data_IF_350142419972
#
_entry.id   IF_350142419972
#
_cell.length_a   1.000
_cell.length_b   1.000
_cell.length_c   1.000
_cell.angle_alpha   90.00
_cell.angle_beta   90.00
_cell.angle_gamma   90.00
#
_symmetry.space_group_name_H-M   'P 1'
#
loop_
_entity.id
_entity.type
_entity.pdbx_description
1 polymer ?
#
# COMPACT_ATOMS: atom_id res chain seq x y z
N UNK A 1 -9.79 4.72 0.83
CA UNK A 1 -9.47 3.65 0.56
C UNK A 1 -8.35 3.32 -0.24
N UNK A 2 -7.15 2.84 -0.22
CA UNK A 2 -5.79 3.30 -0.65
C UNK A 2 -5.89 1.99 -1.82
N UNK A 3 -6.83 2.37 -3.09
CA UNK A 3 -6.95 1.78 -4.09
C UNK A 3 -6.40 1.64 -5.04
N UNK A 4 -5.17 2.91 -5.65
CA UNK A 4 -4.56 3.08 -6.20
C UNK A 4 -3.09 3.83 -5.97
N UNK A 5 -1.90 3.31 -6.11
CA UNK A 5 -0.84 3.89 -6.35
C UNK A 5 0.40 3.50 -7.43
N UNK A 6 1.37 4.16 -6.94
CA UNK A 6 2.59 4.11 -8.18
C UNK A 6 3.70 3.60 -7.26
N UNK A 7 4.74 2.97 -8.41
CA UNK A 7 5.92 2.42 -8.42
C UNK A 7 6.64 2.92 -9.85
N UNK A 8 7.47 3.75 -9.70
CA UNK A 8 8.08 4.23 -10.79
C UNK A 8 9.56 3.79 -10.68
N UNK A 9 10.18 2.93 -9.49
CA UNK A 9 11.48 2.95 -9.37
C UNK A 9 12.49 4.36 -9.90
N UNK A 10 11.79 5.65 -10.18
CA UNK A 10 12.71 6.40 -10.22
C UNK A 10 12.98 7.51 -9.06
N UNK A 11 12.41 7.34 -7.71
CA UNK A 11 12.94 7.71 -6.94
C UNK A 11 13.74 7.19 -5.95
N UNK A 12 14.47 7.84 -5.16
CA UNK A 12 15.34 7.10 -4.31
C UNK A 12 14.49 6.30 -2.87
N UNK A 13 14.87 5.24 -2.24
CA UNK A 13 14.83 4.74 -1.09
C UNK A 13 15.31 5.16 -0.21
N UNK A 14 14.83 5.89 0.85
CA UNK A 14 15.84 5.88 2.62
C UNK A 14 16.58 4.39 2.46
N UNK A 15 17.81 4.72 3.84
CA UNK A 15 18.97 3.84 3.21
C UNK A 15 18.30 2.91 4.65
N UNK A 16 18.29 1.44 5.12
CA UNK A 16 17.93 0.72 6.47
C UNK A 16 19.83 0.64 6.73
N UNK A 17 19.72 0.33 8.34
CA UNK A 17 20.65 -0.08 8.82
C UNK A 17 20.78 -1.56 9.22
N UNK A 18 19.62 -2.13 8.70
CA UNK A 18 19.52 -3.70 9.50
C UNK A 18 18.91 -4.52 7.90
N UNK A 19 18.84 -3.52 6.95
CA UNK A 19 17.59 -4.25 5.53
C UNK A 19 18.81 -4.14 4.55
N UNK A 20 18.69 -4.81 3.65
CA UNK A 20 18.90 -4.66 2.40
C UNK A 20 17.93 -4.99 1.41
N UNK A 21 18.02 -3.97 0.59
CA UNK A 21 16.37 -4.44 -0.47
C UNK A 21 17.13 -5.39 -1.25
N UNK A 22 16.48 -6.77 -1.38
CA UNK A 22 16.82 -7.37 -2.24
C UNK A 22 16.50 -6.60 -4.01
N UNK A 23 17.50 -7.11 -5.01
CA UNK A 23 17.52 -6.41 -6.31
C UNK A 23 16.15 -7.03 -6.63
N UNK A 24 15.54 -5.83 -7.10
CA UNK A 24 13.96 -5.82 -8.64
C UNK A 24 14.24 -6.80 -9.56
N UNK A 25 14.47 -7.90 -10.11
CA UNK A 25 14.67 -8.47 -11.36
C UNK A 25 13.28 -8.05 -12.51
N UNK A 26 12.54 -8.10 -11.99
CA UNK A 26 11.40 -8.42 -13.17
C UNK A 26 9.87 -6.48 -12.54
N UNK A 27 10.09 -5.74 -11.72
CA UNK A 27 9.49 -5.38 -11.44
C UNK A 27 9.31 -4.45 -12.96
N UNK A 28 8.32 -3.75 -13.28
CA UNK A 28 8.10 -2.27 -14.45
C UNK A 28 7.59 -1.16 -13.29
N UNK A 29 8.16 0.12 -14.56
CA UNK A 29 7.91 1.11 -13.48
C UNK A 29 6.32 1.13 -13.87
N UNK A 30 5.36 2.06 -13.13
CA UNK A 30 4.11 2.17 -13.06
C UNK A 30 3.72 3.08 -12.48
N UNK A 31 2.58 4.20 -12.74
CA UNK A 31 2.12 5.35 -12.10
C UNK A 31 0.80 5.17 -11.66
N UNK A 32 0.11 4.11 -12.04
CA UNK A 32 -1.32 4.05 -11.92
C UNK A 32 -1.65 2.74 -11.67
N UNK A 33 -1.31 1.87 -10.66
CA UNK A 33 -1.38 0.29 -9.85
C UNK A 33 -2.59 0.09 -9.71
N UNK A 34 -3.41 -1.09 -9.77
CA UNK A 34 -4.80 -1.01 -9.53
C UNK A 34 -5.13 -2.62 -8.79
N UNK A 35 -5.79 -2.77 -8.30
CA UNK A 35 -6.56 -4.05 -8.18
C UNK A 35 -6.91 -4.87 -8.97
N UNK A 36 -6.59 -6.16 -8.65
CA UNK A 36 -6.68 -7.56 -9.41
C UNK A 36 -5.33 -7.31 -10.81
N UNK A 37 -4.45 -7.10 -10.44
CA UNK A 37 -3.32 -6.82 -11.01
C UNK A 37 -2.30 -7.93 -10.07
N UNK A 38 -0.67 -8.15 -10.88
CA UNK A 38 0.19 -8.50 -9.84
C UNK A 38 1.22 -7.78 -9.92
N UNK A 39 1.44 -7.09 -8.81
CA UNK A 39 2.65 -6.30 -8.19
C UNK A 39 3.48 -6.42 -7.48
N UNK A 40 5.03 -6.29 -7.98
CA UNK A 40 6.01 -6.49 -6.87
C UNK A 40 5.93 -6.59 -5.68
N UNK A 41 5.67 -7.05 -4.57
CA UNK A 41 5.80 -7.17 -3.15
C UNK A 41 7.02 -7.66 -2.50
N UNK A 42 7.56 -7.68 -1.66
CA UNK A 42 9.21 -7.72 -1.22
C UNK A 42 8.60 -9.11 0.16
N UNK A 43 9.43 -10.35 0.42
CA UNK A 43 8.29 -10.84 1.42
C UNK A 43 9.32 -12.00 1.46
N UNK A 44 9.48 -12.49 2.75
CA UNK A 44 10.25 -13.94 2.90
C UNK A 44 9.58 -14.96 2.58
N UNK A 45 10.55 -15.90 1.94
CA UNK A 45 10.07 -16.87 1.34
C UNK A 45 11.13 -17.92 1.31
N UNK A 46 11.17 -19.27 1.55
CA UNK A 46 12.59 -20.69 1.21
C UNK A 46 13.35 -19.80 2.10
N UNK A 47 13.16 -19.08 3.21
CA UNK A 47 14.32 -18.74 3.71
C UNK A 47 14.99 -17.47 3.29
N UNK A 48 14.09 -16.71 2.27
CA UNK A 48 14.94 -15.87 1.62
C UNK A 48 13.71 -14.41 1.38
N UNK A 49 14.75 -13.54 1.43
CA UNK A 49 13.78 -12.41 1.28
C UNK A 49 13.66 -11.93 -0.36
N UNK A 50 12.84 -11.57 -1.04
CA UNK A 50 12.83 -11.59 -2.63
C UNK A 50 11.69 -10.66 -2.96
N UNK A 51 12.03 -10.11 -4.36
CA UNK A 51 10.63 -9.70 -4.79
C UNK A 51 9.63 -10.61 -5.39
N UNK A 52 8.73 -10.55 -5.30
CA UNK A 52 7.63 -11.45 -5.54
C UNK A 52 6.24 -10.55 -6.55
N UNK A 53 6.40 -11.17 -7.65
CA UNK A 53 5.04 -10.73 -8.02
C UNK A 53 3.97 -11.54 -7.94
N UNK A 54 3.12 -10.71 -6.79
CA UNK A 54 1.67 -10.82 -6.45
C UNK A 54 0.75 -10.18 -6.69
N UNK A 55 -0.39 -11.47 -6.80
CA UNK A 55 -2.03 -10.41 -7.58
C UNK A 55 -2.18 -9.40 -6.35
N UNK A 56 -2.77 -8.01 -6.23
CA UNK A 56 -3.37 -7.40 -5.23
C UNK A 56 -4.60 -7.38 -5.01
N UNK A 57 -4.93 -8.13 -4.27
CA UNK A 57 -6.42 -9.27 -3.70
C UNK A 57 -6.31 -10.03 -3.05
N UNK A 58 -6.83 -10.20 -1.79
CA UNK A 58 -5.78 -11.18 -0.79
C UNK A 58 -6.93 -12.41 -1.20
N UNK A 59 -6.60 -13.29 -1.42
CA UNK A 59 -6.97 -14.72 -1.38
C UNK A 59 -6.72 -15.02 0.27
N UNK A 60 -8.74 -15.43 0.31
CA UNK A 60 -8.85 -16.30 1.58
C UNK A 60 -8.68 -17.80 1.79
N UNK A 61 -7.52 -18.14 2.33
CA UNK A 61 -8.05 -19.61 2.72
C UNK A 61 -9.32 -20.27 3.40
N UNK A 62 -10.50 -20.08 3.41
CA UNK A 62 -11.15 -20.51 3.61
C UNK A 62 -11.52 -22.09 2.93
N UNK A 63 -12.12 -22.75 3.65
CA UNK A 63 -12.81 -24.35 3.59
C UNK A 63 -13.75 -24.40 2.87
N UNK A 64 -14.00 -23.60 2.71
CA UNK A 64 -15.88 -23.27 1.95
C UNK A 64 -15.93 -22.51 0.43
N UNK A 65 -16.15 -22.96 -0.12
CA UNK A 65 -16.52 -22.67 -1.79
C UNK A 65 -16.73 -21.23 -1.96
N UNK A 66 -16.73 -20.10 -0.73
CA UNK A 66 -17.98 -19.36 -0.82
C UNK A 66 -17.14 -17.94 -0.26
N UNK A 67 -15.82 -17.61 -0.87
CA UNK A 67 -15.46 -16.22 -0.77
C UNK A 67 -15.13 -15.48 -2.14
N UNK A 68 -16.06 -14.94 -2.88
CA UNK A 68 -15.85 -14.25 -4.41
C UNK A 68 -14.88 -13.12 -4.03
N UNK A 69 -14.62 -12.93 -2.45
CA UNK A 69 -14.33 -11.36 -2.27
C UNK A 69 -13.02 -11.68 -2.05
N UNK A 70 -12.15 -10.35 -2.51
CA UNK A 70 -11.23 -10.52 -1.91
C UNK A 70 -10.64 -8.83 -1.95
N UNK A 71 -10.59 -9.03 -0.68
CA UNK A 71 -9.52 -8.02 0.33
C UNK A 71 -8.81 -7.85 -0.37
N UNK A 72 -8.86 -6.10 -1.15
CA UNK A 72 -7.88 -5.37 -1.19
C UNK A 72 -6.79 -4.34 -0.22
N UNK A 73 -7.43 -4.23 1.06
CA UNK A 73 -6.66 -3.61 2.28
C UNK A 73 -7.64 -4.18 3.61
N UNK A 74 -6.48 -4.43 4.28
CA UNK A 74 -7.22 -4.79 5.89
C UNK A 74 -6.67 -3.84 6.97
N UNK A 75 -7.64 -3.77 7.62
CA UNK A 75 -7.35 -2.67 8.81
C UNK A 75 -6.76 -2.63 10.07
N UNK A 76 -5.57 -2.78 10.25
CA UNK A 76 -4.39 -2.63 11.29
C UNK A 76 -4.96 -3.22 12.52
N UNK A 77 -6.14 -2.14 12.86
CA UNK A 77 -6.97 -2.05 14.71
C UNK A 77 -7.35 -3.15 14.90
N UNK A 78 -7.60 -4.05 13.54
CA UNK A 78 -8.73 -5.39 13.72
C UNK A 78 -8.07 -6.58 13.28
N UNK A 79 -6.98 -6.42 13.04
CA UNK A 79 -5.83 -7.37 12.29
C UNK A 79 -6.23 -8.95 13.15
N UNK A 80 -5.88 -8.33 14.01
CA UNK A 80 -5.45 -9.82 14.96
C UNK A 80 -6.98 -10.42 15.36
N UNK A 81 -7.77 -9.91 15.39
CA UNK A 81 -9.49 -10.48 15.44
C UNK A 81 -10.43 -10.99 14.52
N UNK A 82 -9.72 -10.37 12.95
CA UNK A 82 -10.31 -11.01 11.86
C UNK A 82 -10.16 -12.65 11.72
N UNK A 83 -10.85 -13.28 11.90
CA UNK A 83 -10.30 -14.80 10.96
C UNK A 83 -9.82 -14.67 9.79
N UNK A 84 -10.16 -14.00 9.13
CA UNK A 84 -9.84 -13.96 7.48
C UNK A 84 -8.18 -13.78 7.34
N UNK A 85 -7.85 -12.81 8.38
CA UNK A 85 -6.32 -12.13 8.19
C UNK A 85 -5.34 -12.47 8.64
N UNK A 86 -5.86 -12.32 10.60
CA UNK A 86 -5.06 -12.77 11.45
C UNK A 86 -3.95 -13.83 11.50
N UNK A 87 -4.28 -14.74 10.76
CA UNK A 87 -2.87 -16.04 10.01
C UNK A 87 -1.88 -15.42 9.67
N UNK A 88 -2.50 -14.61 8.26
CA UNK A 88 -1.44 -14.04 7.80
C UNK A 88 -0.87 -12.88 8.29
N UNK A 89 -1.40 -12.10 8.89
CA UNK A 89 -0.23 -11.14 9.87
C UNK A 89 0.53 -11.63 10.98
N UNK A 90 0.40 -12.75 11.46
CA UNK A 90 1.26 -13.39 12.56
C UNK A 90 2.28 -14.00 11.46
N UNK A 91 2.29 -14.61 10.44
CA UNK A 91 3.35 -15.53 9.64
C UNK A 91 3.74 -14.83 8.39
N UNK A 92 3.04 -14.28 7.61
CA UNK A 92 3.16 -13.62 6.39
C UNK A 92 2.76 -11.93 5.58
N UNK A 93 3.90 -11.55 6.01
CA UNK A 93 4.16 -10.11 6.11
C UNK A 93 4.77 -9.84 5.13
N UNK A 94 4.29 -8.47 3.83
CA UNK A 94 5.23 -7.97 3.23
C UNK A 94 5.21 -6.46 3.40
N UNK A 95 6.22 -6.32 2.40
CA UNK A 95 6.84 -4.57 1.96
C UNK A 95 5.96 -4.29 0.63
N UNK A 96 5.09 -3.62 0.38
CA UNK A 96 4.89 -3.51 -0.89
C UNK A 96 5.31 -1.58 -1.16
N UNK A 97 6.48 -1.72 -1.76
CA UNK A 97 7.32 -0.21 -2.86
C UNK A 97 6.17 0.30 -3.42
N UNK A 98 6.25 1.59 -3.05
CA UNK A 98 5.41 3.24 -3.69
C UNK A 98 6.20 4.13 -3.37
N UNK A 99 6.00 5.09 -4.95
CA UNK A 99 6.31 6.17 -4.52
C UNK A 99 5.29 7.28 -3.86
N UNK A 100 4.19 6.62 -3.85
CA UNK A 100 2.74 7.44 -3.31
C UNK A 100 1.57 6.70 -3.93
N UNK A 101 0.49 6.90 -3.34
CA UNK A 101 -1.21 6.15 -3.29
C UNK A 101 -1.97 7.34 -3.70
N UNK A 102 -3.21 6.84 -4.44
CA UNK A 102 -3.88 7.99 -4.50
C UNK A 102 -5.10 7.90 -3.35
N UNK A 103 -6.11 8.73 -3.32
CA UNK A 103 -7.48 9.36 -3.01
C UNK A 103 -8.46 9.82 -3.46
N UNK A 104 -9.46 9.80 -3.57
CA UNK A 104 -10.22 10.57 -3.92
C UNK A 104 -11.00 11.31 -2.89
N UNK A 105 -10.98 12.44 -3.03
CA UNK A 105 -12.38 13.45 -2.05
C UNK A 105 -13.30 13.67 -2.79
N UNK A 106 -14.17 13.03 -1.93
CA UNK A 106 -16.04 12.86 -2.30
C UNK A 106 -16.75 14.71 -2.40
N UNK A 107 -16.87 14.93 -2.79
CA UNK A 107 -17.62 16.33 -3.19
C UNK A 107 -19.19 15.57 -3.69
N UNK A 108 -20.06 16.44 -3.44
CA UNK A 108 -21.70 16.17 -3.67
C UNK A 108 -21.93 15.56 -5.00
N UNK A 109 -21.18 15.68 -6.08
CA UNK A 109 -21.34 15.05 -7.55
C UNK A 109 -20.05 15.01 -8.16
N UNK A 110 -18.69 14.56 -7.30
CA UNK A 110 -17.71 15.09 -7.70
C UNK A 110 -16.74 14.04 -7.11
N UNK A 111 -15.72 12.89 -7.37
CA UNK A 111 -14.90 12.41 -7.49
C UNK A 111 -13.36 13.18 -7.50
N UNK A 112 -12.60 13.89 -6.58
CA UNK A 112 -11.58 14.28 -7.05
C UNK A 112 -10.32 13.67 -6.79
N UNK A 113 -9.49 13.62 -7.39
CA UNK A 113 -8.18 12.71 -6.92
C UNK A 113 -7.33 13.61 -6.68
N UNK A 114 -6.79 12.96 -5.54
CA UNK A 114 -5.47 13.47 -5.01
C UNK A 114 -3.91 11.91 -4.94
N UNK A 115 -3.13 12.61 -5.14
CA UNK A 115 -1.54 12.41 -5.11
C UNK A 115 -1.03 12.25 -3.65
N UNK A 116 -0.71 11.44 -2.67
CA UNK A 116 -0.47 11.50 -1.30
C UNK A 116 1.20 11.04 -1.46
N UNK A 117 2.22 11.39 -1.14
CA UNK A 117 3.42 11.07 -0.87
C UNK A 117 4.12 11.51 0.73
N UNK A 118 5.50 10.91 0.70
CA UNK A 118 5.99 11.21 1.77
C UNK A 118 6.52 12.52 1.55
N UNK A 119 7.08 13.12 2.53
CA UNK A 119 7.30 14.80 2.70
C UNK A 119 8.53 14.71 2.12
N UNK A 120 9.49 13.86 2.45
CA UNK A 120 10.87 13.92 1.15
C UNK A 120 11.28 13.65 0.10
N UNK A 121 9.38 13.08 -0.38
CA UNK A 121 9.23 12.62 -1.86
C UNK A 121 10.25 11.40 -2.20
N UNK A 122 10.84 10.80 -0.89
CA UNK A 122 11.40 9.11 -1.47
C UNK A 122 10.69 8.31 -1.34
N UNK A 123 10.72 7.01 -2.27
CA UNK A 123 10.23 6.16 -2.11
C UNK A 123 9.80 5.27 -0.52
N UNK A 124 9.08 4.55 -0.59
CA UNK A 124 8.31 3.90 1.03
C UNK A 124 8.49 2.38 0.89
N UNK A 125 8.50 1.73 1.98
CA UNK A 125 6.54 0.90 1.89
C UNK A 125 6.17 0.84 2.39
N UNK A 126 5.09 0.49 2.08
CA UNK A 126 3.19 0.01 2.56
C UNK A 126 3.65 -1.24 3.19
N UNK A 127 2.93 -0.95 4.42
CA UNK A 127 2.75 -2.68 5.26
C UNK A 127 1.95 -3.00 4.55
N UNK A 128 2.17 -4.75 4.22
CA UNK A 128 1.16 -5.40 3.58
C UNK A 128 1.17 -7.22 3.99
N UNK A 129 -0.04 -7.98 4.05
CA UNK A 129 0.21 -9.09 4.42
C UNK A 129 -0.18 -9.84 2.98
N UNK A 130 0.39 -11.60 3.07
CA UNK A 130 -0.25 -11.93 1.75
C UNK A 130 -0.33 -13.66 2.35
N UNK A 131 -1.16 -14.52 1.21
CA UNK A 131 -1.32 -15.90 0.96
C UNK A 131 -1.03 -16.39 -0.28
N UNK A 132 -0.23 -17.74 -0.13
CA UNK A 132 -0.09 -18.55 -0.79
C UNK A 132 -0.96 -19.66 -1.20
N UNK A 133 -1.81 -19.57 -2.48
CA UNK A 133 -2.83 -20.58 -3.05
C UNK A 133 -2.74 -21.03 -4.46
N UNK A 134 -2.34 -22.35 -4.46
CA UNK A 134 -2.43 -23.15 -5.84
C UNK A 134 -1.17 -22.48 -6.54
N UNK A 135 0.15 -21.78 -5.86
CA UNK A 135 0.97 -21.49 -6.40
C UNK A 135 1.40 -20.29 -6.39
N UNK A 136 -0.02 -19.45 -6.48
CA UNK A 136 -0.17 -17.93 -6.52
C UNK A 136 -0.14 -17.13 -5.59
N UNK A 137 1.01 -16.30 -5.52
CA UNK A 137 0.99 -14.95 -4.03
C UNK A 137 -0.11 -14.13 -4.07
N UNK A 138 -1.25 -13.68 -3.46
CA UNK A 138 -1.95 -12.49 -3.42
C UNK A 138 -1.65 -11.69 -2.27
N UNK A 139 -2.05 -10.63 -2.14
CA UNK A 139 -1.79 -9.52 -1.21
C UNK A 139 -3.12 -8.90 -1.02
N UNK A 140 -2.85 -8.02 0.23
CA UNK A 140 -3.60 -6.61 0.61
C UNK A 140 -2.90 -5.69 1.45
N UNK A 141 -2.85 -4.34 1.25
CA UNK A 141 -2.43 -3.56 2.00
C UNK A 141 -3.37 -3.08 3.08
N UNK A 142 -2.31 -2.77 4.39
CA UNK A 142 -2.67 -2.14 5.52
C UNK A 142 -3.45 -1.15 5.85
N UNK A 143 -4.31 -0.66 6.89
CA UNK A 143 -4.55 0.82 6.61
C UNK A 143 -4.97 1.02 7.76
N UNK A 144 -4.74 2.79 8.19
CA UNK A 144 -5.13 3.08 9.69
C UNK A 144 -5.83 3.76 9.37
N UNK A 145 -6.56 4.58 10.26
CA UNK A 145 -7.10 5.80 10.21
C UNK A 145 -6.03 7.19 9.98
N UNK A 146 -6.89 7.78 8.96
CA UNK A 146 -5.80 9.08 8.26
C UNK A 146 -5.54 10.05 9.39
N UNK A 147 -4.67 10.62 9.20
CA UNK A 147 -4.44 11.80 9.83
C UNK A 147 -4.85 13.13 9.60
N UNK A 148 -5.23 13.90 10.46
CA UNK A 148 -6.17 15.18 10.47
C UNK A 148 -6.20 15.78 9.16
N UNK A 149 -4.63 16.00 8.78
CA UNK A 149 -4.24 16.77 7.37
C UNK A 149 -4.80 16.04 6.12
N UNK A 150 -5.37 15.01 6.53
CA UNK A 150 -5.61 13.71 4.90
C UNK A 150 -7.19 13.93 5.14
N UNK A 151 -7.80 13.85 6.30
CA UNK A 151 -9.28 13.32 6.54
C UNK A 151 -10.08 14.02 6.04
N UNK A 152 -9.95 15.26 5.24
CA UNK A 152 -11.14 16.02 4.35
C UNK A 152 -11.13 15.44 2.91
N UNK A 153 -10.02 14.52 2.58
CA UNK A 153 -9.93 13.52 1.63
C UNK A 153 -10.25 12.39 1.68
N UNK A 154 -10.19 11.93 2.40
CA UNK A 154 -10.72 10.19 3.15
C UNK A 154 -9.75 9.61 4.36
N UNK A 155 -10.85 8.91 5.23
CA UNK A 155 -10.77 8.58 6.83
C UNK A 155 -9.76 7.32 6.67
N UNK A 156 -8.97 7.06 5.92
CA UNK A 156 -8.02 6.05 6.03
C UNK A 156 -6.92 6.01 5.03
N UNK A 157 -5.74 5.63 5.65
CA UNK A 157 -4.80 5.53 4.52
C UNK A 157 -3.79 4.65 5.20
N UNK A 158 -2.99 3.72 4.02
CA UNK A 158 -1.94 3.34 4.07
C UNK A 158 -0.88 3.08 5.73
N UNK A 159 -0.68 2.11 6.12
CA UNK A 159 0.07 1.88 7.01
C UNK A 159 1.59 1.46 6.14
N UNK A 160 2.44 3.15 6.56
CA UNK A 160 3.91 3.09 5.93
C UNK A 160 4.98 2.94 7.03
N UNK A 161 5.52 2.23 6.73
CA UNK A 161 6.58 1.43 7.47
C UNK A 161 7.93 2.79 7.81
N UNK A 162 8.46 2.53 8.88
CA UNK A 162 9.52 3.58 8.90
C UNK A 162 10.91 2.78 8.84
N UNK A 163 11.99 2.94 7.19
CA UNK A 163 13.28 2.12 7.21
C UNK A 163 14.07 1.03 8.26
N UNK A 164 14.14 1.41 9.68
CA UNK A 164 14.05 0.56 10.91
C UNK A 164 13.29 -0.68 10.59
N UNK A 165 12.15 -0.48 10.36
CA UNK A 165 11.63 -1.50 11.02
C UNK A 165 11.06 -2.51 9.47
N UNK A 166 11.49 -2.53 8.34
CA UNK A 166 11.73 -3.08 7.07
C UNK A 166 11.57 -4.43 7.55
N UNK A 167 13.15 -4.79 8.43
CA UNK A 167 13.65 -6.42 8.93
C UNK A 167 12.16 -6.91 9.86
N UNK A 168 12.46 -6.32 11.01
CA UNK A 168 10.87 -6.31 12.14
C UNK A 168 10.01 -6.92 11.65
N UNK A 169 9.40 -6.48 10.35
CA UNK A 169 8.43 -6.12 9.97
C UNK A 169 7.88 -7.63 9.19
N UNK A 170 9.27 -7.71 8.45
CA UNK A 170 9.02 -8.98 7.63
C UNK A 170 9.02 -10.25 8.67
N UNK A 171 9.83 -10.37 9.70
CA UNK A 171 10.53 -11.49 10.79
C UNK A 171 8.90 -11.72 11.50
N UNK A 172 8.71 -13.00 11.09
CA UNK A 172 7.39 -13.44 11.96
C UNK A 172 7.68 -13.97 13.10
N UNK A 173 8.57 -14.08 13.99
CA UNK A 173 9.31 -13.87 15.14
C UNK A 173 9.44 -12.61 16.13
N UNK A 174 9.38 -11.48 15.27
CA UNK A 174 9.38 -10.02 16.06
C UNK A 174 7.91 -10.26 16.77
N UNK A 175 7.99 -9.39 17.73
CA UNK A 175 6.99 -9.14 19.37
C UNK A 175 5.66 -8.05 18.62
N UNK A 176 4.76 -8.89 17.59
CA UNK A 176 3.63 -8.41 17.40
C UNK A 176 3.33 -7.44 17.91
N UNK A 177 3.05 -7.03 19.60
CA UNK A 177 2.80 -6.69 20.57
C UNK A 177 3.04 -4.84 20.12
N UNK A 178 4.38 -4.66 20.37
CA UNK A 178 5.44 -4.16 20.03
C UNK A 178 4.82 -3.04 18.85
N UNK A 179 5.44 -3.74 17.43
CA UNK A 179 4.66 -3.84 16.25
C UNK A 179 3.73 -3.39 16.16
N UNK A 180 2.31 -3.46 16.51
CA UNK A 180 1.09 -2.76 16.00
C UNK A 180 1.38 -1.54 17.41
N UNK A 181 1.41 -1.51 18.46
CA UNK A 181 1.43 -0.04 19.17
C UNK A 181 2.52 0.89 18.12
N UNK A 182 3.39 0.43 17.51
CA UNK A 182 3.65 1.34 16.61
C UNK A 182 3.49 2.28 15.05
N UNK A 183 2.24 1.13 15.20
CA UNK A 183 1.61 1.27 13.66
C UNK A 183 0.26 1.83 13.76
N UNK A 184 -0.29 1.30 14.75
CA UNK A 184 -1.90 2.13 15.18
C UNK A 184 -2.44 3.36 14.91
N UNK A 185 -1.50 4.23 14.71
CA UNK A 185 -1.49 5.56 14.01
C UNK A 185 -0.11 5.98 13.28
N UNK A 186 -0.58 6.66 12.40
CA UNK A 186 0.53 7.40 11.25
C UNK A 186 1.44 7.88 12.08
N UNK A 187 2.52 7.63 11.91
CA UNK A 187 3.92 8.40 12.41
C UNK A 187 4.70 8.97 11.47
N UNK A 188 4.39 9.18 10.23
CA UNK A 188 5.17 9.13 8.76
C UNK A 188 4.18 10.94 8.20
N UNK A 189 5.13 11.67 8.18
CA UNK A 189 4.05 13.20 7.56
C UNK A 189 4.04 12.76 6.18
N UNK A 190 3.01 13.38 5.24
CA UNK A 190 2.39 13.07 3.92
C UNK A 190 1.94 14.48 3.91
N UNK A 191 2.26 14.43 2.42
CA UNK A 191 1.89 15.67 1.50
C UNK A 191 1.07 14.94 0.37
N UNK A 192 0.34 16.22 0.07
CA UNK A 192 -0.71 15.91 -1.00
C UNK A 192 -1.09 16.85 -2.18
N UNK A 193 -1.79 16.85 -3.06
CA UNK A 193 -2.14 17.77 -4.18
C UNK A 193 -3.03 17.05 -5.85
N UNK A 194 -3.75 17.91 -5.81
CA UNK A 194 -4.73 17.16 -6.66
C UNK A 194 -4.00 17.00 -7.95
N UNK A 195 -4.54 15.75 -8.23
CA UNK A 195 -4.08 15.48 -9.93
C UNK A 195 -4.96 14.89 -11.15
N UNK A 196 -4.76 14.78 -12.27
CA UNK A 196 -5.80 14.93 -13.33
C UNK A 196 -6.96 13.55 -12.90
N UNK A 197 -8.07 13.85 -13.00
CA UNK A 197 -8.69 12.24 -13.87
C UNK A 197 -8.61 11.66 -14.52
N UNK A 198 -8.18 11.36 -15.07
CA UNK A 198 -7.38 10.67 -15.92
C UNK A 198 -6.95 8.98 -15.40
N UNK A 199 -6.07 9.92 -14.16
CA UNK A 199 -5.89 8.16 -12.91
C UNK A 199 -6.98 7.22 -12.72
N UNK A 200 -8.23 7.82 -13.68
CA UNK A 200 -9.57 7.03 -13.01
C UNK A 200 -9.41 5.82 -13.74
N UNK A 201 -8.71 6.06 -15.09
CA UNK A 201 -8.47 4.93 -16.37
C UNK A 201 -7.41 4.07 -15.75
N UNK A 202 -7.63 3.15 -15.35
CA UNK A 202 -6.72 1.78 -15.13
C UNK A 202 -5.83 1.82 -16.51
N UNK A 203 -6.19 2.13 -17.60
CA UNK A 203 -5.04 1.92 -19.22
C UNK A 203 -4.25 3.30 -18.97
N UNK A 204 -5.06 3.76 -18.32
CA UNK A 204 -3.22 5.44 -18.29
C UNK A 204 -2.01 5.25 -17.37
N UNK A 205 -0.98 5.33 -17.73
CA UNK A 205 0.24 4.80 -16.76
C UNK A 205 1.32 5.52 -17.36
N UNK A 206 1.03 6.70 -17.48
CA UNK A 206 2.16 7.78 -17.71
C UNK A 206 2.41 8.63 -16.48
N UNK A 207 3.70 9.37 -16.71
CA UNK A 207 4.37 10.02 -15.42
C UNK A 207 3.57 11.49 -15.02
N UNK A 208 2.84 12.17 -16.10
CA UNK A 208 1.83 13.07 -15.48
C UNK A 208 0.18 12.56 -14.85
N UNK A 209 0.23 11.68 -14.20
CA UNK A 209 -0.55 11.32 -13.82
C UNK A 209 -0.06 11.51 -12.12
N UNK A 210 0.68 11.79 -11.75
CA UNK A 210 1.21 12.39 -10.51
C UNK A 210 1.57 13.24 -10.07
N UNK A 211 1.79 14.04 -11.83
CA UNK A 211 1.81 15.58 -11.65
C UNK A 211 0.64 16.60 -10.68
N UNK A 212 0.64 17.17 -9.96
CA UNK A 212 -0.02 19.03 -9.73
C UNK A 212 -1.31 19.17 -10.89
N UNK A 213 -2.11 18.94 -10.75
CA UNK A 213 -2.52 19.95 -11.84
C UNK A 213 -3.03 21.51 -11.80
N UNK A 214 -2.74 22.16 -12.79
CA UNK A 214 -3.16 23.47 -12.59
C UNK A 214 -4.70 23.80 -13.10
N UNK A 215 -5.57 22.61 -12.78
CA UNK A 215 -7.20 22.84 -13.12
C UNK A 215 -7.42 24.09 -11.66
N UNK A 216 -7.62 24.89 -11.68
CA UNK A 216 -7.92 25.80 -10.90
C UNK A 216 -9.31 25.04 -10.67
N UNK A 217 -10.20 24.97 -10.15
CA UNK A 217 -11.47 24.92 -9.95
C UNK A 217 -11.92 26.01 -9.37
N UNK A 218 -12.74 26.53 -10.51
CA UNK A 218 -13.24 27.54 -10.46
C UNK A 218 -14.08 27.78 -8.87
N UNK A 219 -13.91 28.33 -7.69
CA UNK A 219 -14.76 28.75 -6.92
C UNK A 219 -15.94 29.37 -7.33
N UNK A 220 -17.43 29.01 -7.52
CA UNK A 220 -18.21 29.53 -7.48
C UNK A 220 -18.55 29.80 -6.17
N UNK A 221 -18.77 30.75 -5.53
CA UNK A 221 -19.09 31.07 -4.15
C UNK A 221 -20.86 31.25 -4.82
#
# INVERSE_FOLDING_TARGET
>A
MCGRYSWSQKKSFPKSKNFIIPPDISSRASFNRAPGQKHPIILHRDKKTIYESALWGLNLNTKSNASKIKPINARIETIKEKVAFQDAFMRRRCLVPADGYFEWQKNENKKEPYYHYIADNSSFFMAGIWNLINNSVSFCILTHSATSNILHIHHRMPVILKTNDWQSWLDANCDLNTLLSNYQKPSIQIKCHAVSSRVNRVTENDEKLIHKTAEIQSTFW
#
